data_IF_301685544247
#
_entry.id   IF_301685544247
#
_cell.length_a   1.000
_cell.length_b   1.000
_cell.length_c   1.000
_cell.angle_alpha   90.00
_cell.angle_beta   90.00
_cell.angle_gamma   90.00
#
_symmetry.space_group_name_H-M   'P 1'
#
loop_
_entity.id
_entity.type
_entity.pdbx_description
1 polymer ?
#
# COMPACT_ATOMS: atom_id res chain seq x y z
N UNK A 1 -10.24 5.21 -58.89
CA UNK A 1 -10.11 6.26 -57.73
C UNK A 1 -11.45 6.61 -57.32
N UNK A 2 -12.07 5.81 -56.46
CA UNK A 2 -13.44 5.85 -55.57
C UNK A 2 -13.06 4.96 -54.25
N UNK A 3 -12.98 5.64 -53.18
CA UNK A 3 -12.82 5.04 -51.60
C UNK A 3 -13.86 3.93 -51.51
N UNK A 4 -13.66 3.10 -50.73
CA UNK A 4 -14.32 2.22 -50.20
C UNK A 4 -13.99 1.93 -49.08
N UNK A 5 -14.93 2.66 -48.50
CA UNK A 5 -15.32 2.87 -46.44
C UNK A 5 -15.99 1.52 -45.85
N UNK A 6 -15.05 0.63 -45.52
CA UNK A 6 -15.43 -0.47 -44.67
C UNK A 6 -15.95 -0.24 -43.59
N UNK A 7 -17.50 -0.26 -43.11
CA UNK A 7 -17.74 0.16 -41.94
C UNK A 7 -17.52 -1.17 -40.63
N UNK A 8 -17.35 -0.91 -39.71
CA UNK A 8 -17.02 -1.63 -38.35
C UNK A 8 -18.36 -1.79 -37.56
N UNK A 9 -19.10 -2.90 -37.47
CA UNK A 9 -20.09 -3.11 -36.89
C UNK A 9 -20.06 -2.82 -35.24
N UNK A 10 -21.25 -1.94 -34.99
CA UNK A 10 -21.10 -1.54 -33.60
C UNK A 10 -21.44 -2.62 -32.24
N UNK A 11 -20.37 -2.34 -31.58
CA UNK A 11 -20.71 -3.28 -30.28
C UNK A 11 -21.88 -2.65 -29.02
N UNK A 12 -23.54 -2.98 -29.52
CA UNK A 12 -24.66 -2.67 -28.09
C UNK A 12 -25.37 -4.34 -28.13
N UNK A 13 -24.93 -5.14 -27.46
CA UNK A 13 -25.84 -6.04 -26.37
C UNK A 13 -25.03 -6.92 -25.64
N UNK A 14 -24.50 -5.95 -24.74
CA UNK A 14 -24.76 -6.85 -23.09
C UNK A 14 -26.10 -7.11 -22.65
N UNK A 15 -26.69 -8.30 -22.50
CA UNK A 15 -27.19 -9.07 -21.18
C UNK A 15 -26.81 -9.62 -20.08
N UNK A 16 -27.49 -9.60 -19.04
CA UNK A 16 -27.01 -10.36 -17.85
C UNK A 16 -27.60 -11.53 -18.16
N UNK A 17 -26.69 -12.82 -17.57
CA UNK A 17 -27.40 -14.20 -17.76
C UNK A 17 -28.08 -14.39 -16.45
N UNK A 18 -29.32 -14.27 -16.08
CA UNK A 18 -30.17 -15.36 -14.90
C UNK A 18 -29.89 -16.92 -15.53
N UNK A 19 -29.81 -17.50 -14.33
CA UNK A 19 -29.89 -19.45 -13.37
C UNK A 19 -30.69 -19.73 -15.00
N UNK A 20 -30.12 -21.01 -15.57
CA UNK A 20 -31.43 -21.78 -16.27
C UNK A 20 -30.72 -23.25 -16.11
N UNK A 21 -31.33 -23.91 -15.23
CA UNK A 21 -31.34 -25.50 -15.15
C UNK A 21 -31.19 -26.46 -16.39
N UNK A 22 -30.68 -27.52 -16.10
CA UNK A 22 -29.97 -28.35 -17.30
C UNK A 22 -31.30 -28.72 -17.99
N UNK A 23 -31.59 -29.53 -19.06
CA UNK A 23 -32.17 -30.55 -19.57
C UNK A 23 -32.05 -30.39 -21.24
N UNK A 24 -31.62 -31.72 -21.80
CA UNK A 24 -32.55 -31.62 -23.15
C UNK A 24 -31.89 -31.88 -24.11
N UNK A 25 -30.50 -33.03 -24.46
CA UNK A 25 -30.08 -33.35 -26.23
C UNK A 25 -30.71 -33.45 -27.41
N UNK A 26 -30.68 -32.63 -28.61
CA UNK A 26 -30.94 -32.89 -30.00
C UNK A 26 -30.21 -32.15 -31.22
N UNK A 27 -30.10 -33.28 -32.17
CA UNK A 27 -28.52 -32.84 -32.51
C UNK A 27 -28.96 -31.92 -33.94
N UNK A 28 -27.38 -31.63 -34.29
CA UNK A 28 -26.54 -31.39 -35.46
C UNK A 28 -27.22 -30.41 -36.41
N UNK A 29 -26.39 -28.97 -36.55
CA UNK A 29 -26.04 -28.40 -37.45
C UNK A 29 -24.54 -27.96 -37.63
N UNK A 30 -23.82 -28.30 -37.87
CA UNK A 30 -22.64 -27.39 -38.85
C UNK A 30 -22.78 -26.41 -39.23
N UNK A 31 -22.30 -25.16 -37.85
CA UNK A 31 -21.89 -24.02 -38.75
C UNK A 31 -20.17 -23.61 -38.81
N UNK A 32 -19.13 -23.22 -39.52
CA UNK A 32 -17.90 -23.01 -39.02
C UNK A 32 -18.41 -22.03 -38.39
N UNK A 33 -17.96 -21.57 -36.88
CA UNK A 33 -18.13 -20.15 -36.53
C UNK A 33 -16.49 -19.90 -36.46
N UNK A 34 -15.98 -18.76 -37.04
CA UNK A 34 -14.80 -18.21 -36.56
C UNK A 34 -14.27 -18.28 -34.78
N UNK A 35 -13.23 -18.70 -34.94
CA UNK A 35 -12.17 -18.78 -33.63
C UNK A 35 -12.69 -17.46 -32.62
N UNK A 36 -13.60 -18.09 -31.92
CA UNK A 36 -13.75 -16.51 -30.88
C UNK A 36 -13.02 -17.43 -29.64
N UNK A 37 -11.37 -16.46 -28.94
CA UNK A 37 -11.02 -16.84 -27.74
C UNK A 37 -11.97 -16.01 -27.02
N UNK A 38 -12.39 -17.11 -25.77
CA UNK A 38 -13.51 -16.84 -24.58
C UNK A 38 -12.28 -16.85 -23.46
N UNK A 39 -11.97 -15.48 -23.21
CA UNK A 39 -11.18 -15.17 -21.70
C UNK A 39 -11.99 -15.36 -20.49
N UNK A 40 -12.15 -16.39 -19.48
CA UNK A 40 -12.59 -16.47 -18.35
C UNK A 40 -11.22 -16.56 -16.97
N UNK A 41 -11.91 -15.22 -16.34
CA UNK A 41 -11.19 -14.99 -15.36
C UNK A 41 -12.15 -16.15 -14.35
N UNK A 42 -11.25 -17.13 -13.77
CA UNK A 42 -11.12 -17.74 -12.60
C UNK A 42 -10.61 -17.43 -11.26
N UNK A 43 -11.24 -17.44 -10.48
CA UNK A 43 -10.53 -17.12 -8.79
C UNK A 43 -10.27 -18.55 -8.72
N UNK A 44 -8.93 -19.42 -8.54
CA UNK A 44 -8.93 -20.66 -8.16
C UNK A 44 -7.74 -20.44 -6.60
N UNK A 45 -8.59 -21.08 -5.46
CA UNK A 45 -8.22 -21.64 -4.48
C UNK A 45 -6.76 -22.44 -4.45
N UNK A 46 -5.40 -21.79 -3.82
CA UNK A 46 -4.42 -22.33 -3.45
C UNK A 46 -4.68 -23.99 -3.05
N UNK A 47 -3.80 -25.24 -3.81
CA UNK A 47 -3.70 -26.19 -2.73
C UNK A 47 -2.25 -26.55 -4.17
N UNK A 48 -1.42 -26.80 -3.00
CA UNK A 48 0.50 -26.95 -3.16
C UNK A 48 0.43 -28.71 -3.47
N UNK A 49 1.95 -28.64 -4.37
CA UNK A 49 2.71 -29.57 -4.77
C UNK A 49 4.08 -29.00 -4.50
N UNK A 50 5.24 -29.35 -3.69
CA UNK A 50 6.52 -29.28 -3.86
C UNK A 50 7.30 -30.26 -4.74
N UNK A 51 8.56 -30.50 -4.31
CA UNK A 51 10.18 -29.21 -3.69
C UNK A 51 10.78 -29.13 -4.36
N UNK A 52 12.36 -28.23 -4.29
CA UNK A 52 13.20 -27.88 -4.71
C UNK A 52 13.82 -27.44 -5.95
N UNK A 53 13.81 -26.32 -6.55
CA UNK A 53 15.14 -25.73 -7.07
C UNK A 53 14.48 -24.47 -7.16
N UNK A 54 15.09 -23.30 -6.07
CA UNK A 54 15.23 -21.91 -6.05
C UNK A 54 15.74 -21.08 -7.14
N UNK A 55 15.18 -20.68 -8.02
CA UNK A 55 15.80 -19.56 -9.23
C UNK A 55 16.41 -18.69 -8.38
N UNK A 56 17.13 -18.21 -8.62
CA UNK A 56 17.55 -16.94 -8.29
C UNK A 56 16.33 -15.44 -7.98
N UNK A 57 16.34 -14.91 -6.48
CA UNK A 57 15.76 -13.73 -6.83
C UNK A 57 15.96 -12.60 -7.62
N UNK A 58 15.70 -12.66 -8.52
CA UNK A 58 15.51 -10.78 -9.50
C UNK A 58 14.66 -10.21 -9.07
N UNK A 59 15.14 -9.21 -8.91
CA UNK A 59 14.74 -8.09 -8.48
C UNK A 59 13.90 -7.46 -9.74
N UNK A 60 12.79 -7.05 -9.28
CA UNK A 60 11.35 -7.14 -9.97
C UNK A 60 11.35 -5.69 -11.29
N UNK A 61 11.94 -4.37 -10.41
CA UNK A 61 12.01 -3.46 -10.57
C UNK A 61 13.36 -2.34 -11.39
N UNK A 62 13.94 -3.13 -11.76
CA UNK A 62 15.17 -3.09 -12.64
C UNK A 62 14.92 -3.21 -13.82
N UNK A 63 13.58 -3.14 -14.37
CA UNK A 63 13.40 -3.32 -15.56
C UNK A 63 13.17 -1.94 -16.27
N UNK A 64 14.09 -1.75 -17.49
CA UNK A 64 14.15 -1.08 -18.06
C UNK A 64 12.97 -1.53 -19.03
N UNK A 65 12.38 -0.42 -19.70
CA UNK A 65 11.11 -0.67 -20.66
C UNK A 65 11.35 -1.47 -21.92
N UNK A 66 12.45 -2.26 -21.75
CA UNK A 66 13.00 -3.19 -22.67
C UNK A 66 12.70 -4.89 -22.34
N UNK A 67 12.68 -4.84 -20.67
CA UNK A 67 12.98 -6.12 -20.00
C UNK A 67 11.32 -7.03 -19.98
N UNK A 68 11.17 -7.17 -20.98
CA UNK A 68 9.50 -8.39 -21.63
C UNK A 68 9.84 -9.56 -20.46
N UNK A 69 9.28 -9.67 -19.29
CA UNK A 69 9.01 -10.75 -18.61
C UNK A 69 7.71 -11.96 -19.64
N UNK A 70 8.07 -12.76 -19.83
CA UNK A 70 7.39 -13.67 -20.29
C UNK A 70 6.69 -14.45 -19.68
N UNK A 71 5.42 -14.82 -19.89
CA UNK A 71 4.39 -15.69 -19.13
C UNK A 71 4.87 -16.70 -19.04
N UNK A 72 4.95 -17.69 -17.80
CA UNK A 72 5.04 -18.52 -17.45
C UNK A 72 3.35 -19.80 -17.81
N UNK A 73 3.89 -20.62 -19.49
CA UNK A 73 2.56 -21.26 -19.37
C UNK A 73 2.44 -22.79 -19.19
N UNK A 74 1.60 -23.19 -18.12
CA UNK A 74 1.53 -24.62 -17.74
C UNK A 74 -0.12 -25.63 -18.44
N UNK A 75 0.08 -26.12 -18.86
CA UNK A 75 -1.49 -26.69 -19.14
C UNK A 75 -1.87 -27.73 -17.88
N UNK A 76 -3.27 -27.46 -17.47
CA UNK A 76 -4.24 -28.37 -16.83
C UNK A 76 -4.82 -29.29 -17.05
N UNK A 77 -4.91 -30.25 -16.24
CA UNK A 77 -5.85 -31.33 -16.73
C UNK A 77 -7.03 -31.19 -17.31
N UNK A 78 -7.45 -30.25 -17.32
CA UNK A 78 -8.63 -29.92 -18.13
C UNK A 78 -8.53 -29.52 -19.31
N UNK A 79 -7.31 -29.11 -19.81
CA UNK A 79 -7.21 -28.86 -21.34
C UNK A 79 -6.91 -27.40 -21.32
N UNK A 80 -7.34 -26.73 -20.46
CA UNK A 80 -6.84 -25.48 -20.48
C UNK A 80 -5.31 -25.00 -20.11
N UNK A 81 -4.99 -23.63 -20.63
CA UNK A 81 -3.53 -23.58 -20.12
C UNK A 81 -3.51 -22.21 -19.04
N UNK A 82 -2.56 -22.56 -17.77
CA UNK A 82 -2.71 -21.85 -17.16
C UNK A 82 -1.59 -21.03 -17.29
N UNK A 83 -1.71 -19.50 -17.15
CA UNK A 83 -0.67 -18.21 -17.70
C UNK A 83 -0.09 -17.62 -15.85
N UNK A 84 0.82 -17.76 -15.66
CA UNK A 84 1.79 -17.11 -14.59
C UNK A 84 2.61 -15.64 -14.79
N UNK A 85 2.13 -14.87 -14.70
CA UNK A 85 3.13 -13.48 -14.67
C UNK A 85 2.83 -12.68 -13.68
N UNK A 86 3.66 -11.51 -13.84
CA UNK A 86 3.42 -10.35 -12.94
C UNK A 86 2.69 -9.72 -12.53
N UNK A 87 1.45 -10.17 -13.95
CA UNK A 87 -0.19 -9.01 -13.22
C UNK A 87 -0.97 -10.56 -12.83
N UNK A 88 -0.26 -11.31 -12.60
CA UNK A 88 -1.25 -12.64 -12.27
C UNK A 88 -1.33 -14.01 -12.73
N UNK A 89 -2.61 -14.41 -12.57
CA UNK A 89 -2.80 -16.09 -13.11
C UNK A 89 -4.07 -16.18 -14.09
N UNK A 90 -4.12 -16.57 -15.31
CA UNK A 90 -4.87 -16.27 -16.33
C UNK A 90 -5.19 -17.48 -17.11
N UNK A 91 -6.43 -18.15 -16.74
CA UNK A 91 -6.78 -19.15 -17.92
C UNK A 91 -7.45 -19.18 -18.92
N UNK A 92 -6.49 -19.84 -19.84
CA UNK A 92 -7.60 -19.71 -21.25
C UNK A 92 -7.66 -21.04 -21.75
N UNK A 93 -8.86 -20.77 -22.29
CA UNK A 93 -9.76 -22.23 -22.81
C UNK A 93 -9.39 -21.46 -24.06
N UNK A 94 -8.72 -23.63 -24.60
CA UNK A 94 -8.17 -23.76 -25.78
C UNK A 94 -8.92 -24.43 -26.36
N UNK A 95 -9.42 -24.24 -27.64
CA UNK A 95 -10.44 -25.02 -28.74
C UNK A 95 -9.36 -26.45 -28.65
N UNK A 96 -10.67 -27.81 -29.04
CA UNK A 96 -10.22 -28.83 -28.66
C UNK A 96 -9.17 -29.10 -29.91
N UNK A 97 -9.30 -28.30 -31.35
CA UNK A 97 -8.30 -28.60 -31.96
C UNK A 97 -7.33 -28.11 -32.19
N UNK A 98 -6.89 -27.13 -31.08
CA UNK A 98 -5.80 -26.28 -31.15
C UNK A 98 -5.30 -27.06 -29.46
N UNK A 99 -5.43 -28.07 -28.58
CA UNK A 99 -5.06 -28.98 -27.38
C UNK A 99 -3.47 -29.69 -28.23
N UNK A 100 -3.60 -29.86 -29.68
CA UNK A 100 -2.91 -30.87 -30.23
C UNK A 100 -1.19 -30.02 -30.63
N UNK A 101 -1.17 -28.36 -30.77
CA UNK A 101 -0.59 -27.97 -30.72
C UNK A 101 0.39 -27.75 -29.60
N UNK A 102 2.03 -28.22 -30.31
CA UNK A 102 2.73 -27.67 -29.21
C UNK A 102 3.01 -26.36 -28.20
N UNK A 103 3.35 -26.22 -27.66
CA UNK A 103 3.41 -24.89 -26.30
C UNK A 103 2.98 -23.93 -27.21
N UNK A 104 2.37 -22.82 -26.95
CA UNK A 104 2.27 -21.85 -27.54
C UNK A 104 3.49 -20.93 -27.29
N UNK A 105 4.32 -20.03 -28.09
CA UNK A 105 5.60 -19.21 -28.17
C UNK A 105 5.04 -18.46 -26.62
N UNK A 106 6.31 -18.24 -25.81
CA UNK A 106 5.93 -17.51 -24.47
C UNK A 106 5.62 -16.32 -24.81
N UNK A 107 4.73 -15.92 -24.53
CA UNK A 107 3.37 -15.08 -24.89
C UNK A 107 4.35 -13.91 -23.89
N UNK A 108 4.56 -12.48 -24.09
CA UNK A 108 5.33 -11.61 -24.12
C UNK A 108 4.23 -10.59 -22.83
N UNK A 109 4.44 -10.26 -21.69
CA UNK A 109 3.34 -9.81 -20.76
C UNK A 109 3.27 -8.26 -21.09
N UNK A 110 2.19 -7.81 -21.49
CA UNK A 110 1.06 -7.90 -22.08
C UNK A 110 0.92 -7.29 -23.25
N UNK A 111 0.06 -7.79 -24.51
CA UNK A 111 -0.39 -7.50 -25.65
C UNK A 111 -1.37 -6.36 -25.25
N UNK A 112 -2.05 -5.83 -24.67
CA UNK A 112 -2.86 -4.85 -23.95
C UNK A 112 -1.31 -3.64 -23.24
N UNK A 113 -1.80 -2.79 -24.52
CA UNK A 113 -0.84 -1.03 -24.08
C UNK A 113 -1.88 -0.30 -22.91
N UNK A 114 -2.68 -1.00 -22.55
CA UNK A 114 -3.86 0.12 -21.49
C UNK A 114 -4.19 -1.16 -21.04
N UNK A 115 -4.58 -1.13 -19.63
CA UNK A 115 -5.03 -1.57 -18.19
C UNK A 115 -6.56 -2.05 -18.88
N UNK A 116 -7.29 -3.06 -18.96
CA UNK A 116 -8.23 -3.11 -19.59
C UNK A 116 -9.55 -3.25 -18.03
N UNK A 117 -9.00 -2.91 -16.92
CA UNK A 117 -9.52 -2.61 -15.49
C UNK A 117 -8.02 -1.65 -15.10
N UNK A 118 -9.20 -0.43 -14.00
CA UNK A 118 -8.96 0.31 -13.51
C UNK A 118 -8.91 -0.01 -12.47
N UNK A 119 -8.14 0.14 -11.05
CA UNK A 119 -8.14 -0.28 -9.74
C UNK A 119 -9.35 1.11 -9.02
N UNK A 120 -9.79 0.51 -7.87
CA UNK A 120 -10.57 1.42 -7.51
C UNK A 120 -10.02 2.29 -6.90
N UNK A 121 -10.42 3.60 -7.20
CA UNK A 121 -10.19 4.94 -6.00
C UNK A 121 -10.39 4.28 -4.54
N UNK A 122 -8.58 4.37 -4.46
CA UNK A 122 -8.80 4.32 -2.80
C UNK A 122 -8.99 5.05 -2.20
N UNK A 123 -9.69 5.54 -1.29
CA UNK A 123 -10.43 6.64 -0.19
C UNK A 123 -9.86 6.79 0.64
N UNK A 124 -9.11 8.14 0.92
CA UNK A 124 -8.70 8.49 2.18
C UNK A 124 -10.02 8.41 3.34
N UNK A 125 -9.40 7.59 4.23
CA UNK A 125 -9.97 7.21 5.94
C UNK A 125 -10.50 8.31 5.77
N UNK A 126 -12.22 8.31 6.10
CA UNK A 126 -12.93 9.58 6.47
C UNK A 126 -12.38 9.81 8.16
N UNK A 127 -11.98 9.34 9.26
CA UNK A 127 -11.41 9.18 10.42
C UNK A 127 -10.26 10.18 10.16
N UNK A 128 -9.25 10.65 9.24
CA UNK A 128 -8.05 11.21 8.96
C UNK A 128 -8.81 12.56 8.12
N UNK A 129 -9.91 13.00 7.62
CA UNK A 129 -10.53 14.31 7.64
C UNK A 129 -11.58 14.82 8.27
N UNK A 130 -11.43 14.26 9.48
CA UNK A 130 -12.72 14.71 10.53
C UNK A 130 -12.13 15.98 10.83
N UNK A 131 -13.05 16.81 11.35
CA UNK A 131 -12.58 18.36 11.93
C UNK A 131 -11.75 18.15 13.51
N UNK A 132 -12.33 17.16 14.08
CA UNK A 132 -11.23 16.67 15.49
C UNK A 132 -10.37 15.36 15.20
N UNK A 133 -10.02 14.94 13.68
CA UNK A 133 -9.04 13.93 13.65
C UNK A 133 -7.63 14.46 14.06
N UNK A 134 -6.85 13.28 14.16
CA UNK A 134 -7.13 11.97 14.45
C UNK A 134 -8.09 11.52 15.79
N UNK A 135 -9.11 10.39 15.75
CA UNK A 135 -9.91 10.53 16.97
C UNK A 135 -8.77 9.16 17.77
N UNK A 136 -8.45 8.94 18.91
CA UNK A 136 -7.75 8.06 20.41
C UNK A 136 -8.34 6.50 18.83
N UNK A 137 -9.61 6.33 19.47
CA UNK A 137 -10.20 4.41 18.88
C UNK A 137 -9.27 4.90 17.35
N UNK A 138 -9.08 5.75 16.72
CA UNK A 138 -8.43 5.48 15.34
C UNK A 138 -6.93 5.34 15.05
N UNK A 139 -6.17 5.69 16.02
CA UNK A 139 -4.93 5.64 15.87
C UNK A 139 -4.44 4.36 16.44
N UNK A 140 -5.49 3.65 18.30
CA UNK A 140 -5.04 2.73 18.18
C UNK A 140 -5.25 1.30 17.53
N UNK A 141 -6.19 1.73 16.80
CA UNK A 141 -7.24 0.32 15.79
C UNK A 141 -5.64 -0.17 15.47
N UNK A 142 -4.65 0.45 14.60
CA UNK A 142 -3.76 -0.69 14.38
C UNK A 142 -2.57 -0.93 14.76
N UNK A 143 -2.30 -0.30 16.23
CA UNK A 143 -1.26 -0.32 16.76
C UNK A 143 -1.50 -0.75 17.96
N UNK A 144 -2.56 -1.19 18.45
CA UNK A 144 -3.45 -1.96 19.79
C UNK A 144 -4.08 -1.01 20.70
N UNK A 145 -5.08 -1.98 21.47
CA UNK A 145 -5.32 -1.26 22.27
C UNK A 145 -4.90 -0.35 23.20
N UNK A 146 -4.86 0.61 23.68
CA UNK A 146 -3.96 1.44 24.82
C UNK A 146 -2.63 1.55 24.50
N UNK A 147 -2.00 1.99 23.46
CA UNK A 147 -0.86 2.39 23.04
C UNK A 147 -0.90 3.93 23.00
N UNK A 148 -1.77 4.36 23.21
CA UNK A 148 -2.61 5.86 23.42
C UNK A 148 -2.13 6.11 25.14
N UNK A 149 -1.68 6.68 25.03
CA UNK A 149 -1.54 7.22 26.60
C UNK A 149 -1.89 8.51 27.21
N UNK A 150 -2.91 9.02 28.19
CA UNK A 150 -3.47 10.37 28.73
C UNK A 150 -2.24 10.82 29.50
N UNK A 151 -1.78 11.84 28.46
CA UNK A 151 -1.15 12.85 29.74
C UNK A 151 -2.39 13.79 30.75
N UNK A 152 -1.78 14.05 32.04
CA UNK A 152 -3.20 14.93 32.98
C UNK A 152 -2.04 16.22 32.34
N UNK A 153 -3.16 17.17 32.89
CA UNK A 153 -2.94 19.21 32.41
C UNK A 153 -1.37 19.06 33.15
N UNK A 154 -0.91 18.25 34.54
CA UNK A 154 0.13 18.87 35.37
C UNK A 154 0.97 17.54 35.14
N UNK A 155 0.76 17.16 33.81
CA UNK A 155 2.07 15.91 33.58
C UNK A 155 2.47 17.02 32.58
N UNK A 156 1.99 18.03 31.84
CA UNK A 156 2.29 18.52 30.64
C UNK A 156 3.48 19.95 31.06
N UNK A 157 4.63 20.06 30.01
CA UNK A 157 5.56 20.88 30.67
C UNK A 157 5.08 22.27 30.60
N UNK A 158 5.10 22.93 31.20
CA UNK A 158 4.69 24.35 31.58
C UNK A 158 5.05 25.32 30.44
N UNK A 159 5.97 25.05 29.42
CA UNK A 159 6.34 25.41 28.45
C UNK A 159 6.22 25.10 26.51
N UNK A 160 5.30 23.78 26.88
CA UNK A 160 4.64 23.73 26.16
C UNK A 160 2.95 24.74 26.19
N UNK A 161 2.79 25.71 25.13
CA UNK A 161 2.53 26.76 24.96
C UNK A 161 1.35 26.77 23.98
N UNK A 162 1.47 26.02 22.96
CA UNK A 162 0.71 26.06 22.05
C UNK A 162 -0.52 24.89 22.21
N UNK A 163 -1.80 25.68 22.33
CA UNK A 163 -2.71 25.18 23.10
C UNK A 163 -3.63 24.07 22.61
N UNK A 164 -3.38 23.81 21.04
CA UNK A 164 -4.05 22.91 20.34
C UNK A 164 -3.43 21.75 20.78
N UNK A 165 -1.56 21.63 20.63
CA UNK A 165 -1.04 20.44 21.30
C UNK A 165 -1.40 19.85 22.35
N UNK A 166 -1.51 20.94 23.39
CA UNK A 166 -1.60 20.77 24.95
C UNK A 166 -3.04 19.77 24.98
N UNK A 167 -4.44 20.34 24.57
CA UNK A 167 -5.33 19.76 24.09
C UNK A 167 -5.78 18.18 23.52
N UNK A 168 -4.85 18.49 22.43
CA UNK A 168 -4.62 16.88 21.76
C UNK A 168 -4.00 15.86 22.98
N UNK A 169 -2.75 15.82 23.59
CA UNK A 169 -1.64 15.59 24.38
C UNK A 169 -2.87 15.25 25.16
N UNK A 170 -3.82 15.42 26.07
CA UNK A 170 -4.99 15.69 26.83
C UNK A 170 -5.71 14.65 26.48
N UNK A 171 -6.32 14.90 25.66
CA UNK A 171 -7.58 14.27 25.14
C UNK A 171 -7.63 12.86 23.84
N UNK A 172 -6.13 13.20 23.13
CA UNK A 172 -6.55 11.65 22.20
C UNK A 172 -4.69 10.90 22.12
N UNK A 173 -3.90 11.83 22.53
CA UNK A 173 -2.78 11.57 23.00
C UNK A 173 -1.80 10.75 22.37
N UNK A 174 -0.06 10.52 22.47
CA UNK A 174 0.72 9.94 21.29
C UNK A 174 0.53 8.82 21.79
N UNK A 175 0.52 8.02 20.62
CA UNK A 175 0.84 6.69 20.80
C UNK A 175 1.95 5.67 20.62
N UNK A 176 2.47 5.11 21.56
CA UNK A 176 3.68 4.40 21.59
C UNK A 176 3.73 3.95 20.44
N UNK A 177 4.92 3.84 19.44
CA UNK A 177 4.80 3.36 18.23
C UNK A 177 6.39 3.04 18.46
N UNK A 178 6.25 1.56 18.49
CA UNK A 178 7.71 0.67 18.13
C UNK A 178 7.33 -0.39 16.80
N UNK A 179 8.34 0.07 15.89
CA UNK A 179 8.54 -1.57 15.02
C UNK A 179 7.32 -1.31 14.62
N UNK A 180 6.00 -0.66 14.35
CA UNK A 180 4.89 -0.51 13.22
C UNK A 180 5.02 0.13 12.02
N UNK A 181 6.44 1.07 12.09
CA UNK A 181 6.56 1.86 10.97
C UNK A 181 8.10 1.58 11.09
N UNK A 182 8.58 1.57 9.69
CA UNK A 182 9.94 0.87 9.89
C UNK A 182 11.03 2.25 9.85
N UNK A 183 10.50 3.81 9.67
CA UNK A 183 11.23 4.79 9.53
C UNK A 183 10.93 5.65 10.89
N UNK A 184 9.84 5.20 11.63
CA UNK A 184 9.49 5.85 12.44
C UNK A 184 9.57 4.90 14.08
N UNK A 185 9.36 5.92 15.23
CA UNK A 185 9.35 5.36 16.56
C UNK A 185 8.93 6.53 17.69
N UNK A 186 7.92 6.14 18.07
CA UNK A 186 7.80 7.01 19.31
C UNK A 186 8.11 6.87 20.69
N UNK A 187 8.53 7.89 21.55
CA UNK A 187 9.21 7.70 22.97
C UNK A 187 7.88 6.94 23.51
N UNK A 188 8.34 6.20 24.62
CA UNK A 188 7.43 5.57 25.52
C UNK A 188 7.43 6.90 26.67
N UNK A 189 5.78 7.73 26.98
CA UNK A 189 5.72 8.69 27.36
C UNK A 189 5.54 8.53 28.87
N UNK A 190 4.76 6.89 28.55
CA UNK A 190 4.68 6.39 30.30
C UNK A 190 5.69 6.09 31.15
N UNK A 191 7.18 6.12 30.84
CA UNK A 191 8.10 5.71 30.88
C UNK A 191 8.75 6.88 31.60
N UNK A 192 8.82 7.97 30.12
CA UNK A 192 10.21 8.89 30.08
C UNK A 192 9.25 9.96 30.89
N UNK A 193 8.00 10.36 30.21
CA UNK A 193 7.16 11.90 29.67
C UNK A 193 7.82 12.49 28.72
N UNK A 194 7.33 13.60 28.76
CA UNK A 194 7.39 14.55 27.44
C UNK A 194 9.65 15.31 27.92
N UNK A 195 10.26 14.91 27.20
CA UNK A 195 11.40 15.73 27.52
C UNK A 195 11.78 16.46 26.84
N UNK A 196 12.10 17.88 27.49
CA UNK A 196 13.04 18.98 27.05
C UNK A 196 14.27 18.50 26.52
N UNK A 197 14.44 19.23 25.65
CA UNK A 197 15.75 18.32 24.60
C UNK A 197 16.19 19.67 23.98
N UNK A 198 17.75 20.48 24.44
CA UNK A 198 18.40 21.33 23.72
C UNK A 198 18.73 20.98 22.34
N UNK A 199 18.78 21.94 21.32
CA UNK A 199 18.81 21.44 19.84
C UNK A 199 20.03 21.28 19.54
N UNK A 200 20.17 20.16 19.11
CA UNK A 200 21.91 19.71 18.58
C UNK A 200 22.42 20.21 17.77
N UNK A 201 21.92 21.18 16.72
CA UNK A 201 22.74 22.03 15.93
C UNK A 201 23.11 21.70 14.95
N UNK A 202 22.94 20.40 14.31
CA UNK A 202 23.51 19.69 12.87
C UNK A 202 22.48 20.54 12.16
N UNK A 203 21.61 21.37 11.58
CA UNK A 203 20.87 21.54 10.86
C UNK A 203 20.78 23.26 11.14
N UNK A 204 20.18 23.91 10.48
CA UNK A 204 19.51 25.46 10.06
C UNK A 204 18.89 25.49 11.24
N UNK A 205 19.03 26.39 12.49
CA UNK A 205 17.67 26.56 13.77
C UNK A 205 16.55 26.66 13.15
N UNK A 206 15.95 25.69 13.51
CA UNK A 206 14.20 26.59 13.54
C UNK A 206 14.22 27.87 13.35
N UNK A 207 13.13 28.15 12.93
CA UNK A 207 12.75 29.61 12.89
C UNK A 207 12.35 29.96 14.31
N UNK A 208 11.56 29.41 15.10
CA UNK A 208 11.06 29.81 16.84
C UNK A 208 12.42 28.72 17.67
N UNK A 209 13.06 29.56 18.53
CA UNK A 209 14.23 29.32 19.69
C UNK A 209 13.49 27.89 20.15
N UNK A 210 12.57 27.65 19.95
CA UNK A 210 11.79 26.27 21.09
C UNK A 210 11.32 26.68 22.35
N UNK A 211 10.84 25.96 23.59
CA UNK A 211 11.36 24.62 23.69
C UNK A 211 10.88 23.57 22.98
N UNK A 212 11.95 22.47 22.89
CA UNK A 212 11.63 21.62 21.53
C UNK A 212 11.13 20.06 22.97
N UNK A 213 10.45 19.47 22.44
CA UNK A 213 10.22 18.07 23.50
C UNK A 213 10.26 17.00 22.46
N UNK A 214 11.22 15.93 23.09
CA UNK A 214 11.40 14.44 22.36
C UNK A 214 10.38 13.89 22.18
N UNK A 215 9.73 13.41 20.62
CA UNK A 215 8.62 12.43 20.70
C UNK A 215 9.01 11.04 20.08
N UNK A 216 10.41 10.87 19.50
CA UNK A 216 11.20 9.89 19.13
C UNK A 216 11.88 10.11 17.92
N UNK A 217 12.09 9.02 17.52
CA UNK A 217 13.10 9.11 16.27
C UNK A 217 12.05 8.59 15.13
N UNK A 218 12.72 9.47 13.75
CA UNK A 218 12.87 9.32 12.55
C UNK A 218 14.42 8.94 11.75
N UNK A 219 13.85 7.66 11.29
CA UNK A 219 15.08 7.03 9.95
C UNK A 219 16.69 7.57 10.96
N UNK A 220 16.45 7.43 12.45
CA UNK A 220 17.68 7.53 13.30
C UNK A 220 18.34 9.29 13.76
N UNK A 221 17.30 9.77 13.23
CA UNK A 221 17.24 11.28 13.68
C UNK A 221 15.97 11.46 14.47
N UNK A 222 16.22 12.43 15.45
CA UNK A 222 15.31 13.05 16.90
C UNK A 222 14.16 13.48 16.01
N UNK A 223 12.78 13.35 16.40
CA UNK A 223 11.81 14.17 16.08
C UNK A 223 11.40 14.75 17.84
N UNK A 224 11.06 16.29 17.62
CA UNK A 224 10.63 17.03 18.44
C UNK A 224 9.41 17.89 18.02
N UNK A 225 8.26 18.19 19.30
CA UNK A 225 7.30 18.49 18.95
C UNK A 225 7.59 20.50 19.47
N UNK A 226 7.95 21.29 18.72
CA UNK A 226 7.86 22.57 19.17
C UNK A 226 6.65 22.92 20.41
N UNK A 227 7.71 23.86 21.01
CA UNK A 227 6.86 24.10 22.50
C UNK A 227 5.42 25.32 21.98
N UNK A 228 6.28 26.40 21.26
CA UNK A 228 5.30 27.47 21.03
C UNK A 228 4.56 27.28 19.55
N UNK A 229 4.57 26.44 18.82
CA UNK A 229 4.42 26.33 17.62
C UNK A 229 3.45 25.27 17.10
N UNK A 230 3.57 24.44 17.51
CA UNK A 230 3.16 22.67 17.76
C UNK A 230 3.38 22.28 16.74
N UNK A 231 4.20 22.47 15.95
CA UNK A 231 4.70 22.16 14.35
C UNK A 231 5.71 20.81 15.24
N UNK A 232 5.87 19.89 13.89
CA UNK A 232 7.31 18.92 14.26
C UNK A 232 8.08 18.81 14.14
N UNK A 233 9.30 18.40 14.58
CA UNK A 233 10.29 19.25 13.48
C UNK A 233 11.52 18.09 13.74
N UNK A 234 12.74 17.98 12.81
CA UNK A 234 13.74 17.18 13.49
C UNK A 234 15.00 17.89 13.62
N UNK A 235 15.79 16.90 14.09
CA UNK A 235 17.35 18.03 14.57
C UNK A 235 18.27 17.81 13.36
N UNK A 236 18.16 17.54 12.11
CA UNK A 236 19.07 17.29 11.04
C UNK A 236 20.17 16.74 11.41
N UNK A 237 20.27 15.72 12.04
CA UNK A 237 20.94 14.37 12.34
C UNK A 237 20.72 13.18 11.40
N UNK A 238 19.56 13.18 10.62
CA UNK A 238 19.50 12.21 9.28
C UNK A 238 20.07 13.00 7.81
N UNK A 239 20.62 14.08 8.09
CA UNK A 239 21.37 14.87 7.03
C UNK A 239 20.15 15.28 5.90
N UNK A 240 19.29 15.37 6.59
CA UNK A 240 17.98 16.21 5.53
C UNK A 240 18.21 17.92 6.10
N UNK A 241 17.82 18.50 5.39
CA UNK A 241 17.59 20.01 5.19
C UNK A 241 16.69 20.63 6.17
N UNK A 242 15.81 19.83 5.81
CA UNK A 242 14.25 19.94 6.13
C UNK A 242 13.88 20.10 7.74
N UNK A 243 13.76 20.97 7.98
CA UNK A 243 13.34 20.84 9.49
C UNK A 243 12.16 20.74 10.15
N UNK A 244 10.90 21.11 9.14
CA UNK A 244 9.67 20.85 9.56
C UNK A 244 9.29 19.48 9.33
N UNK A 245 8.78 18.53 9.47
CA UNK A 245 7.62 17.30 9.05
C UNK A 245 6.41 17.09 9.29
N UNK A 246 5.57 18.10 10.02
CA UNK A 246 4.34 18.49 10.01
C UNK A 246 4.12 20.05 10.57
N UNK A 247 3.19 20.74 10.14
CA UNK A 247 2.68 22.00 10.79
C UNK A 247 1.80 21.66 11.96
N UNK A 248 1.51 20.50 12.75
CA UNK A 248 1.34 20.34 13.51
C UNK A 248 1.78 19.33 14.24
N UNK A 249 1.45 18.58 15.87
CA UNK A 249 0.97 17.57 16.21
C UNK A 249 0.15 16.35 15.77
N UNK A 250 -0.94 17.26 15.18
CA UNK A 250 -2.58 16.26 14.74
C UNK A 250 -1.80 15.92 13.40
N UNK A 251 -1.30 16.91 12.77
CA UNK A 251 -1.15 16.53 10.77
C UNK A 251 0.05 14.96 11.37
N UNK A 252 0.84 15.25 12.49
CA UNK A 252 2.28 14.37 12.54
C UNK A 252 2.03 12.99 12.68
N UNK A 253 0.26 12.91 13.42
CA UNK A 253 -0.37 11.55 13.68
C UNK A 253 -1.15 10.88 12.67
N UNK A 254 -1.72 11.72 11.89
CA UNK A 254 -2.82 11.52 11.09
C UNK A 254 -1.64 10.75 9.75
N UNK A 255 -0.31 11.02 9.51
CA UNK A 255 0.44 10.75 7.77
C UNK A 255 0.86 9.06 8.59
N UNK A 256 2.16 8.94 9.66
CA UNK A 256 2.11 7.72 10.04
C UNK A 256 0.97 6.97 10.09
N UNK A 257 0.01 7.04 10.07
CA UNK A 257 -1.38 6.65 10.36
C UNK A 257 -1.84 5.91 8.94
N UNK A 258 -2.12 6.62 7.99
CA UNK A 258 -2.14 6.79 6.75
C UNK A 258 -1.37 5.49 6.00
N UNK A 259 0.60 5.52 6.31
CA UNK A 259 1.40 5.15 6.41
C UNK A 259 1.01 3.25 6.84
N UNK A 260 0.36 3.35 7.72
CA UNK A 260 0.56 2.06 8.48
C UNK A 260 -1.12 1.38 8.09
N UNK A 261 -2.16 2.31 7.40
CA UNK A 261 -2.97 1.66 6.47
C UNK A 261 -2.75 0.63 5.57
N UNK A 262 -2.12 1.83 4.89
CA UNK A 262 -1.52 1.39 3.02
C UNK A 262 -0.67 -0.26 3.90
N UNK A 263 0.12 -0.02 4.38
CA UNK A 263 1.48 -1.61 4.97
C UNK A 263 0.60 -2.47 5.62
N UNK A 264 -0.72 -2.05 5.84
CA UNK A 264 -1.61 -3.34 6.32
C UNK A 264 -2.80 -3.71 4.97
N UNK A 265 -3.21 -3.08 4.57
CA UNK A 265 -4.10 -2.85 3.30
C UNK A 265 -3.75 -4.04 2.75
N UNK A 266 -4.58 -4.91 1.94
CA UNK A 266 -4.73 -6.40 1.41
C UNK A 266 -4.70 -6.11 -0.23
N UNK A 267 -3.78 -5.57 -0.95
CA UNK A 267 -3.74 -5.18 -2.27
C UNK A 267 -3.80 -6.26 -3.03
N UNK A 268 -4.45 -6.78 -4.14
CA UNK A 268 -4.35 -7.82 -5.07
C UNK A 268 -3.26 -8.18 -6.36
N UNK A 269 -3.30 -6.81 -6.59
CA UNK A 269 -1.90 -6.97 -7.12
C UNK A 269 -1.06 -5.27 -7.36
N UNK A 270 0.42 -5.87 -7.60
CA UNK A 270 1.23 -4.71 -7.18
C UNK A 270 0.78 -3.14 -8.32
N UNK A 271 0.12 -3.43 -9.10
CA UNK A 271 -0.88 -1.68 -9.41
C UNK A 271 -1.75 -1.16 -9.16
N UNK A 272 -2.25 -1.90 -8.24
CA UNK A 272 -3.36 -1.56 -7.07
C UNK A 272 -2.37 -0.98 -5.72
N UNK A 273 -1.21 -1.68 -5.29
CA UNK A 273 -0.55 -1.07 -4.58
C UNK A 273 0.20 0.51 -5.00
N UNK A 274 0.71 0.26 -6.40
CA UNK A 274 1.11 1.81 -6.77
C UNK A 274 0.06 2.60 -6.61
N UNK A 275 -0.96 2.46 -7.26
CA UNK A 275 -2.30 3.31 -7.12
C UNK A 275 -2.78 3.77 -5.53
N UNK A 276 -2.40 3.01 -5.08
CA UNK A 276 -2.67 3.44 -3.25
C UNK A 276 -1.79 4.23 -2.80
N UNK A 277 -0.02 3.69 -2.97
CA UNK A 277 0.48 4.89 -2.78
C UNK A 277 0.77 6.22 -3.43
N UNK A 278 0.15 6.09 -4.70
CA UNK A 278 0.63 7.54 -5.26
C UNK A 278 -1.32 8.40 -4.35
N UNK A 279 -2.01 7.40 -4.06
CA UNK A 279 -3.20 8.23 -3.09
C UNK A 279 -2.52 8.47 -2.16
N UNK A 280 -1.50 7.83 -1.10
CA UNK A 280 -0.99 8.23 0.09
C UNK A 280 -0.46 9.51 -0.13
N UNK A 281 0.31 9.53 -1.47
CA UNK A 281 1.05 10.82 -1.37
C UNK A 281 0.16 11.83 -1.52
N UNK A 282 -0.72 11.81 -2.65
CA UNK A 282 -1.74 13.18 -2.75
C UNK A 282 -2.46 13.66 -1.13
N UNK A 283 -2.66 12.25 -0.43
CA UNK A 283 -3.42 12.61 0.94
C UNK A 283 -2.53 13.34 1.89
N UNK A 284 -1.12 13.12 2.09
CA UNK A 284 -0.26 13.87 2.96
C UNK A 284 0.13 15.53 2.54
N UNK A 285 -0.09 15.70 1.34
CA UNK A 285 0.49 16.67 0.73
C UNK A 285 -1.00 17.80 0.97
N UNK A 286 -2.44 17.05 0.85
CA UNK A 286 -3.71 17.95 1.33
C UNK A 286 -3.41 18.24 2.51
N UNK A 287 -3.23 16.69 2.92
CA UNK A 287 -3.47 17.37 5.07
C UNK A 287 -2.77 18.00 5.54
N UNK A 288 -1.54 17.89 4.84
CA UNK A 288 -0.33 18.48 5.73
C UNK A 288 0.68 19.23 4.80
N UNK A 289 0.62 20.77 3.96
CA UNK A 289 1.26 21.14 2.58
C UNK A 289 2.45 21.29 3.47
N UNK A 290 3.22 20.88 4.65
CA UNK A 290 4.33 21.09 5.03
C UNK A 290 5.12 19.50 4.80
N UNK A 291 4.55 19.03 3.85
CA UNK A 291 4.82 17.37 3.48
C UNK A 291 4.92 17.71 1.86
N UNK A 292 4.51 18.74 1.52
CA UNK A 292 4.57 19.07 -0.49
C UNK A 292 6.41 18.60 -0.44
N UNK A 293 6.72 18.66 -1.64
CA UNK A 293 8.09 18.61 -1.59
C UNK A 293 9.36 18.34 -0.90
N UNK A 294 8.84 17.62 0.19
CA UNK A 294 9.47 16.96 1.85
C UNK A 294 10.18 15.91 1.28
N UNK A 295 11.73 16.05 1.15
CA UNK A 295 12.81 14.40 0.62
C UNK A 295 12.52 13.63 1.99
N UNK A 296 12.04 14.27 3.34
CA UNK A 296 12.31 12.90 4.41
C UNK A 296 11.14 12.40 4.21
N UNK A 297 9.75 12.79 3.63
CA UNK A 297 8.41 12.46 3.42
C UNK A 297 8.48 11.26 1.86
N UNK A 298 8.84 12.25 0.60
CA UNK A 298 9.83 11.24 -0.09
C UNK A 298 10.41 9.81 0.12
N UNK A 299 11.15 9.73 0.58
CA UNK A 299 12.43 8.81 1.86
C UNK A 299 11.87 7.92 1.96
N UNK A 300 10.43 7.83 3.36
CA UNK A 300 9.43 7.54 4.07
C UNK A 300 8.10 6.78 3.10
N UNK A 301 8.10 7.27 1.93
CA UNK A 301 7.09 6.73 1.60
C UNK A 301 7.79 5.66 0.25
N UNK A 302 9.12 6.13 -0.39
CA UNK A 302 10.06 5.57 -1.01
C UNK A 302 9.96 4.24 -0.29
N UNK A 303 10.56 4.08 0.86
CA UNK A 303 10.78 2.90 1.75
C UNK A 303 9.30 2.11 1.83
N UNK A 304 8.26 2.57 2.52
CA UNK A 304 7.02 1.50 1.90
C UNK A 304 6.77 0.63 0.63
N UNK A 305 6.90 1.59 -0.63
CA UNK A 305 7.16 1.39 -1.97
C UNK A 305 8.06 -0.39 -1.83
N UNK A 306 9.01 -0.17 -1.27
CA UNK A 306 10.10 -1.08 -1.36
C UNK A 306 9.74 -2.41 -0.16
N UNK A 307 8.80 -2.17 0.89
CA UNK A 307 8.44 -3.19 1.73
C UNK A 307 7.09 -3.88 1.16
N UNK A 308 6.42 -3.26 0.64
CA UNK A 308 5.48 -4.37 -0.26
C UNK A 308 5.79 -5.74 -1.22
N UNK A 309 7.12 -4.96 -1.95
CA UNK A 309 7.57 -6.24 -3.35
C UNK A 309 8.08 -7.45 -2.39
N UNK A 310 8.11 -7.64 -1.43
CA UNK A 310 9.01 -8.78 -0.81
C UNK A 310 8.54 -9.04 0.48
N UNK A 311 6.92 -9.07 0.85
CA UNK A 311 5.95 -9.73 1.59
C UNK A 311 5.01 -10.61 1.25
N UNK A 312 5.76 -11.83 1.23
CA UNK A 312 5.33 -13.07 1.26
C UNK A 312 5.52 -13.56 2.27
N UNK A 313 3.98 -12.55 2.90
CA UNK A 313 4.18 -13.17 4.40
C UNK A 313 3.66 -14.98 4.39
N UNK A 314 4.92 -15.47 5.34
CA UNK A 314 4.60 -16.28 5.51
C UNK A 314 3.51 -16.31 7.11
N UNK A 315 1.96 -16.83 6.57
CA UNK A 315 1.26 -16.84 7.81
C UNK A 315 2.03 -18.13 8.85
N UNK A 316 1.42 -17.75 9.98
CA UNK A 316 1.62 -18.47 11.50
C UNK A 316 2.09 -19.68 11.26
N UNK A 317 2.82 -19.88 11.93
CA UNK A 317 3.16 -21.68 11.71
C UNK A 317 2.44 -21.62 12.98
N UNK A 318 1.60 -22.23 12.87
CA UNK A 318 0.53 -23.50 13.87
C UNK A 318 1.49 -24.28 14.43
N UNK A 319 2.49 -23.92 15.86
CA UNK A 319 2.91 -25.02 15.66
C UNK A 319 1.61 -25.95 16.88
N UNK A 320 1.93 -26.77 16.35
CA UNK A 320 1.01 -28.17 16.96
C UNK A 320 1.61 -28.08 18.64
N UNK A 321 1.22 -28.34 19.37
CA UNK A 321 1.14 -28.75 20.97
C UNK A 321 1.57 -30.18 20.57
N UNK A 322 3.07 -30.02 21.01
CA UNK A 322 4.06 -31.41 21.92
C UNK A 322 2.97 -32.35 22.83
N UNK A 323 2.13 -32.93 22.76
CA UNK A 323 1.91 -33.94 23.83
C UNK A 323 2.71 -34.63 24.55
N UNK A 324 3.13 -34.30 25.82
CA UNK A 324 4.50 -35.36 26.94
C UNK A 324 3.40 -35.62 27.97
#
# INVERSE_FOLDING_TARGET
MADELVELPSLRDVRPLREIACQGLGPSHRRRDRGKVRIALTEGSRTSAGPESRPPVRHIFDRSRDDVSLFECQRLPCGDWLLEGASGFFTIEVEPDAQQRARPSLLAEPYIEEPITQAAVWKCPAPALAEDAPSREWLEAPFGHGTCRQLREDELPTRLVHADSRRFLIETWLPFLHRHLPFMSTINEAATGLVTMPWSGYSTSPEAPGPFFHLGEWTGGNVFLDGETGAVVQDGSTGYDEVVMAGSLRTFLILPRLCQEFLVSDFATNDEREDALESVQEWTKAIDPATEDSLIWEHALDTLARLGGDVTMRGPQCRRPSHR
#
